data_IF_196850788307
#
_entry.id   IF_196850788307
#
_cell.length_a   1.000
_cell.length_b   1.000
_cell.length_c   1.000
_cell.angle_alpha   90.00
_cell.angle_beta   90.00
_cell.angle_gamma   90.00
#
_symmetry.space_group_name_H-M   'P 1'
#
loop_
_entity.id
_entity.type
_entity.pdbx_description
1 polymer ?
#
# COMPACT_ATOMS: atom_id res chain seq x y z
N UNK A 1 4.54 -18.31 14.41
CA UNK A 1 3.37 -18.34 13.74
C UNK A 1 3.72 -16.82 13.67
N UNK A 2 4.15 -15.94 12.08
CA UNK A 2 4.31 -14.82 11.47
C UNK A 2 3.23 -14.65 10.40
N UNK A 3 2.17 -13.41 11.07
CA UNK A 3 1.06 -13.49 10.35
C UNK A 3 0.79 -12.45 9.30
N UNK A 4 0.56 -12.40 8.08
CA UNK A 4 0.13 -11.32 7.17
C UNK A 4 -1.01 -11.59 6.85
N UNK A 5 -1.52 -10.39 6.08
CA UNK A 5 -2.40 -10.25 5.20
C UNK A 5 -2.84 -8.75 4.29
N UNK A 6 -3.12 -8.93 2.79
CA UNK A 6 -3.91 -8.51 2.14
C UNK A 6 -5.76 -8.60 2.55
N UNK A 7 -6.40 -7.36 3.01
CA UNK A 7 -7.41 -6.96 2.52
C UNK A 7 -7.28 -6.61 0.79
N UNK A 8 -8.74 -6.98 0.04
CA UNK A 8 -8.67 -6.23 -1.41
C UNK A 8 -7.65 -5.18 -1.90
N UNK A 9 -6.73 -5.41 -2.64
CA UNK A 9 -5.10 -5.26 -2.68
C UNK A 9 -5.55 -3.71 -2.96
N UNK A 10 -4.15 -3.17 -2.95
CA UNK A 10 -3.06 -2.89 -1.75
C UNK A 10 -4.28 -2.63 -0.40
N UNK A 11 -3.85 -3.19 0.64
CA UNK A 11 -2.57 -2.68 1.46
C UNK A 11 -2.37 -3.85 2.34
N UNK A 12 -0.91 -3.94 2.40
CA UNK A 12 -0.58 -3.93 3.75
C UNK A 12 1.27 -3.19 4.02
N UNK A 13 1.12 -2.51 4.75
CA UNK A 13 2.07 -1.20 5.34
C UNK A 13 2.38 -0.65 3.71
N UNK A 14 1.75 -0.29 2.55
CA UNK A 14 2.12 0.25 1.19
C UNK A 14 1.55 1.56 1.53
N UNK A 15 2.59 2.25 1.60
CA UNK A 15 1.79 3.68 1.41
C UNK A 15 1.63 4.12 0.49
N UNK A 16 0.21 4.97 0.33
CA UNK A 16 -0.57 5.42 -0.61
C UNK A 16 -0.95 6.81 -0.83
N UNK A 17 -0.59 7.17 -1.78
CA UNK A 17 -0.94 8.79 -2.17
C UNK A 17 -2.00 9.06 -3.38
N UNK A 18 -2.76 9.93 -3.32
CA UNK A 18 -3.51 10.64 -3.88
C UNK A 18 -3.46 11.26 -4.05
N UNK A 19 -3.68 12.07 -5.19
CA UNK A 19 -3.73 13.64 -6.38
C UNK A 19 -3.09 14.81 -5.30
N UNK A 20 -1.90 15.14 -5.29
CA UNK A 20 -0.97 16.09 -5.00
C UNK A 20 -2.03 17.65 -5.30
N UNK A 21 -1.77 18.51 -4.02
CA UNK A 21 -1.99 20.05 -4.47
C UNK A 21 -0.59 20.08 -4.72
N UNK A 22 -0.02 21.07 -4.91
CA UNK A 22 1.39 22.30 -5.85
C UNK A 22 2.65 22.12 -4.51
N UNK A 23 2.02 21.65 -3.21
CA UNK A 23 2.78 21.71 -2.08
C UNK A 23 2.94 20.39 -1.10
N UNK A 24 2.49 19.44 -1.37
CA UNK A 24 2.63 17.99 -0.68
C UNK A 24 3.08 17.14 -1.79
N UNK A 25 4.07 16.67 -1.09
CA UNK A 25 5.04 15.16 -1.89
C UNK A 25 4.46 14.38 -1.64
N UNK A 26 4.43 12.81 -2.47
CA UNK A 26 3.99 11.84 -2.22
C UNK A 26 3.96 10.81 -1.13
N UNK A 27 5.40 11.24 -0.19
CA UNK A 27 5.60 10.03 0.60
C UNK A 27 4.30 11.50 1.71
N UNK A 28 4.56 12.65 2.01
CA UNK A 28 3.43 13.05 2.89
C UNK A 28 2.71 12.63 3.03
N UNK A 29 2.12 12.91 1.60
CA UNK A 29 0.82 12.26 1.23
C UNK A 29 0.03 10.95 1.30
N UNK A 30 1.28 10.04 1.42
CA UNK A 30 0.66 8.83 1.72
C UNK A 30 0.69 8.86 3.39
N UNK A 31 1.36 9.07 4.07
CA UNK A 31 1.60 8.91 5.38
C UNK A 31 0.21 8.74 5.91
N UNK A 32 -0.45 10.49 5.53
CA UNK A 32 -1.55 11.15 6.10
C UNK A 32 -2.33 10.56 5.43
N UNK A 33 -2.59 9.81 4.00
CA UNK A 33 -3.57 8.69 4.05
C UNK A 33 -3.69 7.59 4.89
N UNK A 34 -2.65 7.31 5.00
CA UNK A 34 -2.08 5.74 5.54
C UNK A 34 -3.05 6.43 7.22
N UNK A 35 -2.70 7.04 7.55
CA UNK A 35 -3.35 7.71 9.09
C UNK A 35 -4.99 7.79 9.11
N UNK A 36 -5.11 8.30 8.31
CA UNK A 36 -6.77 8.62 8.08
C UNK A 36 -7.17 7.42 7.43
N UNK A 37 -6.96 6.61 6.74
CA UNK A 37 -7.75 5.14 6.25
C UNK A 37 -7.61 4.29 7.54
N UNK A 38 -6.46 3.74 7.97
CA UNK A 38 -6.11 2.48 8.63
C UNK A 38 -5.61 3.11 10.29
N UNK A 39 -5.39 4.35 10.76
CA UNK A 39 -5.20 5.02 11.65
C UNK A 39 -3.63 4.68 12.42
N UNK A 40 -3.01 4.27 11.53
CA UNK A 40 -1.50 4.15 11.65
C UNK A 40 -0.51 5.15 11.23
N UNK A 41 -0.12 5.68 12.26
CA UNK A 41 1.06 6.87 12.42
C UNK A 41 2.70 6.30 11.86
N UNK A 42 3.35 7.44 11.54
CA UNK A 42 4.62 6.90 11.04
C UNK A 42 5.65 6.51 12.12
N UNK A 43 5.42 6.64 13.60
CA UNK A 43 6.44 6.24 14.47
C UNK A 43 5.70 4.68 14.48
N UNK A 44 4.77 4.41 14.39
CA UNK A 44 3.84 2.78 14.15
C UNK A 44 5.04 1.73 12.96
N UNK A 45 5.11 2.38 11.71
CA UNK A 45 5.66 1.99 10.34
C UNK A 45 7.30 2.17 10.64
N UNK A 46 8.21 1.02 10.55
CA UNK A 46 9.58 0.75 9.31
C UNK A 46 9.22 0.90 8.13
N UNK A 47 9.63 2.08 7.15
CA UNK A 47 9.42 1.94 5.94
C UNK A 47 10.64 1.89 5.30
N UNK A 48 10.61 0.88 4.03
CA UNK A 48 11.84 0.33 3.06
C UNK A 48 11.23 2.01 2.18
N UNK A 49 12.02 2.89 2.38
CA UNK A 49 12.66 4.25 1.27
C UNK A 49 12.90 3.62 -0.20
N UNK A 50 13.63 1.87 -0.48
CA UNK A 50 14.02 1.31 -0.88
C UNK A 50 13.24 0.72 -1.90
N UNK A 51 12.07 0.87 -1.82
CA UNK A 51 10.85 0.05 -2.23
C UNK A 51 9.71 1.25 -2.96
N UNK A 52 9.90 1.35 -4.13
CA UNK A 52 8.83 2.17 -4.21
C UNK A 52 7.90 1.58 -5.84
N UNK A 53 7.04 2.01 -6.19
CA UNK A 53 6.02 1.35 -7.28
C UNK A 53 5.13 2.32 -7.89
N UNK A 54 4.94 2.30 -8.72
CA UNK A 54 3.96 3.76 -9.47
C UNK A 54 2.85 2.73 -10.11
N UNK A 55 1.56 2.86 -9.86
CA UNK A 55 0.72 2.96 -10.66
C UNK A 55 -0.09 3.54 -11.11
N UNK A 56 -0.27 3.20 -12.56
CA UNK A 56 -1.08 4.32 -13.73
C UNK A 56 -2.31 3.41 -13.57
N UNK A 57 -3.76 4.17 -13.92
CA UNK A 57 -4.68 4.13 -14.28
C UNK A 57 -5.82 5.07 -14.82
N UNK A 58 -6.61 4.59 -15.82
CA UNK A 58 -7.67 5.52 -16.11
C UNK A 58 -8.78 5.26 -15.46
N UNK A 59 -8.96 6.82 -15.00
CA UNK A 59 -10.30 7.32 -14.62
C UNK A 59 -11.27 8.31 -15.20
N UNK A 60 -12.55 7.39 -15.62
CA UNK A 60 -13.60 7.79 -15.89
C UNK A 60 -13.95 9.01 -15.16
N UNK A 61 -14.00 10.41 -15.67
CA UNK A 61 -14.86 11.24 -14.72
C UNK A 61 -15.71 11.68 -15.78
N UNK A 62 -16.89 11.66 -14.93
CA UNK A 62 -18.38 11.84 -15.82
C UNK A 62 -19.10 13.34 -14.86
N UNK A 63 -18.77 14.63 -14.71
CA UNK A 63 -18.92 16.02 -14.36
C UNK A 63 -19.04 16.76 -15.83
N UNK A 64 -20.55 17.17 -15.76
CA UNK A 64 -21.09 18.25 -16.56
C UNK A 64 -20.85 17.79 -17.88
N UNK A 65 -21.36 17.65 -18.95
CA UNK A 65 -21.67 17.59 -20.57
C UNK A 65 -20.36 16.86 -21.02
N UNK A 66 -19.86 15.90 -20.92
CA UNK A 66 -18.66 15.17 -21.39
C UNK A 66 -18.43 14.07 -20.67
N UNK A 67 -17.86 12.74 -21.25
CA UNK A 67 -17.03 11.83 -20.58
C UNK A 67 -15.34 12.15 -20.58
N UNK A 68 -14.73 12.69 -19.61
CA UNK A 68 -13.39 12.92 -19.83
C UNK A 68 -12.67 11.36 -19.08
N UNK A 69 -11.66 10.97 -19.36
CA UNK A 69 -10.93 9.97 -19.07
C UNK A 69 -9.50 10.69 -18.47
N UNK A 70 -9.27 10.67 -17.38
CA UNK A 70 -8.03 11.24 -16.96
C UNK A 70 -6.97 9.95 -16.21
N UNK A 71 -5.44 9.76 -16.59
CA UNK A 71 -4.71 9.05 -16.14
C UNK A 71 -4.07 9.62 -14.65
N UNK A 72 -4.34 8.83 -13.91
CA UNK A 72 -4.08 8.34 -12.29
C UNK A 72 -2.49 8.03 -11.77
N UNK A 73 -1.66 8.47 -11.15
CA UNK A 73 -0.80 7.93 -11.14
C UNK A 73 -0.99 7.29 -9.40
N UNK A 74 -0.73 6.62 -8.71
CA UNK A 74 -0.60 6.11 -7.22
C UNK A 74 0.79 5.88 -6.82
N UNK A 75 1.64 6.53 -6.10
CA UNK A 75 2.67 5.97 -5.65
C UNK A 75 2.73 5.18 -4.58
N UNK A 76 3.26 3.66 -4.33
CA UNK A 76 3.51 2.93 -3.13
C UNK A 76 4.32 2.55 -2.62
N UNK A 77 4.73 2.89 -1.44
CA UNK A 77 5.57 2.14 -0.70
C UNK A 77 5.78 0.76 -0.22
N UNK A 78 6.87 0.09 0.42
CA UNK A 78 6.73 -0.93 1.24
C UNK A 78 7.13 -0.31 2.85
N UNK A 79 6.60 -1.04 3.92
CA UNK A 79 6.75 -0.75 5.16
C UNK A 79 6.21 -2.19 6.57
N UNK A 80 6.91 -1.79 7.13
CA UNK A 80 6.32 -2.83 8.39
C UNK A 80 5.74 -2.52 9.90
N UNK A 81 4.49 -2.96 10.14
CA UNK A 81 4.50 -2.68 11.50
C UNK A 81 5.16 -2.89 12.47
N UNK A 82 5.98 -1.68 13.22
CA UNK A 82 6.56 -2.26 14.29
C UNK A 82 6.18 -3.36 15.35
N UNK A 83 5.11 -3.19 15.73
CA UNK A 83 3.95 -3.42 16.61
C UNK A 83 2.82 -3.90 16.11
N UNK A 84 1.76 -4.84 17.02
CA UNK A 84 0.49 -5.39 17.05
C UNK A 84 0.32 -3.74 17.36
N UNK A 85 -0.51 -2.96 16.40
CA UNK A 85 -0.89 -1.56 16.24
C UNK A 85 -2.31 -1.79 16.35
N UNK A 86 -2.99 -0.83 17.15
CA UNK A 86 -4.49 -0.90 17.16
C UNK A 86 -5.06 0.05 15.71
N UNK A 87 -5.08 -0.85 14.47
CA UNK A 87 -5.83 -0.28 13.30
C UNK A 87 -7.09 0.30 13.88
N UNK A 88 -7.26 0.95 13.09
CA UNK A 88 -8.55 1.87 13.37
C UNK A 88 -9.06 2.32 11.59
N UNK A 89 -10.24 1.96 11.01
CA UNK A 89 -10.42 2.07 9.73
C UNK A 89 -11.26 2.97 9.57
N UNK A 90 -11.21 4.09 8.85
CA UNK A 90 -12.26 5.06 7.94
C UNK A 90 -13.73 4.39 8.30
N UNK A 91 -14.55 5.48 7.91
CA UNK A 91 -15.70 5.01 7.54
C UNK A 91 -16.11 4.45 6.21
N UNK A 92 -14.79 4.75 5.17
CA UNK A 92 -15.22 4.31 3.77
C UNK A 92 -14.50 2.81 3.50
N UNK A 93 -14.08 2.70 4.88
CA UNK A 93 -13.36 0.87 4.87
C UNK A 93 -14.46 -0.37 5.80
N UNK A 94 -14.69 -1.24 5.98
CA UNK A 94 -15.81 -2.04 6.42
C UNK A 94 -14.50 -3.27 6.81
N UNK A 95 -13.77 -3.50 6.37
CA UNK A 95 -12.87 -4.81 6.96
C UNK A 95 -11.08 -4.26 6.72
N UNK A 96 -10.70 -5.38 7.95
CA UNK A 96 -9.45 -5.18 7.62
C UNK A 96 -8.90 -7.19 8.03
N UNK A 97 -8.13 -7.47 7.40
CA UNK A 97 -7.30 -9.11 7.74
C UNK A 97 -6.12 -9.24 7.61
N UNK A 98 -5.64 -10.85 7.86
CA UNK A 98 -5.01 -11.84 8.59
C UNK A 98 -4.92 -13.76 7.84
N UNK A 99 -4.17 -14.01 7.07
CA UNK A 99 -3.69 -15.45 6.41
C UNK A 99 -2.23 -15.49 5.33
N UNK A 100 -2.53 -14.79 4.21
CA UNK A 100 -1.33 -15.18 3.06
C UNK A 100 -1.06 -14.48 1.83
N UNK A 101 0.16 -14.56 1.24
CA UNK A 101 0.65 -13.32 -0.32
C UNK A 101 -0.84 -13.70 -1.91
N UNK A 102 -1.17 -15.08 -1.38
CA UNK A 102 -1.79 -15.65 -2.83
C UNK A 102 -3.43 -15.44 -2.49
N UNK A 103 -4.18 -15.41 -1.08
CA UNK A 103 -4.61 -14.66 -0.78
C UNK A 103 -5.26 -13.48 -1.29
N UNK A 104 -3.81 -12.63 -1.11
CA UNK A 104 -4.11 -11.23 -1.77
C UNK A 104 -4.28 -10.80 -3.38
N UNK A 105 -3.73 -12.20 -4.29
CA UNK A 105 -4.03 -11.88 -5.71
C UNK A 105 -5.10 -11.75 -5.72
N UNK A 106 -5.69 -13.17 -5.01
CA UNK A 106 -7.36 -13.17 -5.42
C UNK A 106 -8.14 -12.17 -5.10
N UNK A 107 -7.65 -11.28 -3.95
CA UNK A 107 -8.47 -9.96 -2.97
C UNK A 107 -8.60 -8.81 -3.80
N UNK A 108 -7.61 -8.90 -4.53
CA UNK A 108 -6.78 -7.99 -5.02
C UNK A 108 -8.22 -7.89 -5.77
N UNK A 109 -8.22 -8.70 -7.00
CA UNK A 109 -8.43 -8.86 -8.92
C UNK A 109 -7.79 -8.08 -9.92
N UNK A 110 -7.04 -7.41 -9.47
CA UNK A 110 -6.48 -6.52 -10.43
C UNK A 110 -4.69 -6.94 -10.60
N UNK A 111 -4.47 -7.14 -12.11
CA UNK A 111 -3.30 -7.50 -12.46
C UNK A 111 -1.83 -6.76 -12.05
N UNK A 112 -1.96 -5.57 -11.94
CA UNK A 112 -1.03 -4.50 -11.79
C UNK A 112 -0.98 -4.93 -10.28
N UNK A 113 -2.20 -4.88 -9.49
CA UNK A 113 -1.81 -5.22 -7.95
C UNK A 113 -0.77 -6.73 -7.55
N UNK A 114 -1.36 -7.34 -8.08
CA UNK A 114 -0.89 -8.93 -8.70
C UNK A 114 0.61 -8.68 -8.36
N UNK A 115 1.06 -7.96 -9.52
CA UNK A 115 2.32 -7.59 -9.53
C UNK A 115 3.14 -7.14 -8.81
N UNK A 116 2.63 -5.54 -7.95
CA UNK A 116 3.09 -4.99 -6.90
C UNK A 116 3.31 -6.11 -5.98
N UNK A 117 2.06 -6.47 -5.21
CA UNK A 117 2.49 -7.29 -4.31
C UNK A 117 3.38 -8.59 -4.16
N UNK A 118 3.91 -9.18 -5.52
CA UNK A 118 4.38 -10.50 -6.08
C UNK A 118 6.51 -9.68 -5.71
N UNK A 119 6.53 -8.55 -6.09
CA UNK A 119 7.40 -7.53 -6.12
C UNK A 119 8.22 -7.16 -4.91
N UNK A 120 7.02 -6.65 -3.64
CA UNK A 120 7.39 -6.31 -2.58
C UNK A 120 7.67 -7.61 -1.54
N UNK A 121 6.91 -8.79 -2.02
CA UNK A 121 7.26 -10.54 -1.34
C UNK A 121 8.67 -10.64 -2.03
N UNK A 122 9.14 -10.84 -3.04
CA UNK A 122 10.80 -10.84 -3.65
C UNK A 122 11.61 -10.26 -2.70
N UNK A 123 11.11 -8.75 -2.81
CA UNK A 123 12.22 -7.87 -1.67
C UNK A 123 12.37 -8.28 -0.45
N UNK A 124 11.41 -8.53 0.13
CA UNK A 124 11.07 -8.91 1.71
C UNK A 124 12.18 -10.45 1.96
N UNK A 125 11.98 -10.98 1.01
CA UNK A 125 12.74 -12.21 1.06
C UNK A 125 14.02 -11.68 0.39
N UNK A 126 14.45 -11.30 0.00
CA UNK A 126 15.96 -10.66 -0.59
C UNK A 126 16.37 -9.94 0.55
N UNK A 127 15.63 -9.16 1.88
CA UNK A 127 16.46 -8.88 2.54
C UNK A 127 16.61 -9.49 3.57
N UNK A 128 15.46 -10.24 4.11
CA UNK A 128 15.62 -11.54 4.72
C UNK A 128 16.99 -12.54 4.13
N UNK A 129 17.03 -12.75 3.31
CA UNK A 129 18.22 -13.30 2.75
C UNK A 129 19.57 -12.94 2.69
N UNK A 130 19.70 -11.34 3.23
CA UNK A 130 20.98 -10.70 3.52
C UNK A 130 21.40 -10.32 4.69
N UNK A 131 20.64 -10.99 5.96
CA UNK A 131 20.77 -11.19 7.49
C UNK A 131 22.21 -11.37 8.01
N UNK A 132 22.72 -10.98 8.95
CA UNK A 132 23.78 -11.39 9.04
C UNK A 132 24.21 -13.47 9.57
N UNK A 133 25.04 -13.57 8.66
CA UNK A 133 25.49 -14.69 8.74
C UNK A 133 26.33 -14.64 10.36
N UNK A 134 25.50 -15.32 11.41
CA UNK A 134 26.17 -15.91 12.45
C UNK A 134 27.28 -16.82 12.53
N UNK A 135 28.51 -16.74 12.26
CA UNK A 135 29.65 -17.54 12.72
C UNK A 135 29.82 -17.29 13.92
#
# INVERSE_FOLDING_TARGET
MKSYLPTKATEKSSIRARHLDDSEDFMTAALRETKEEAGLAEEELEIHKDFEEDLFYDVKQSRYEGEMTRKKQVKYWLARLKKSGNVRLSAEHQAMRWVSLEDAVVLASFPDMERLLRKAEGFLRNKDSSGPLHL
#
